data_IF_999877722894
#
_entry.id   IF_999877722894
#
_cell.length_a   1.000
_cell.length_b   1.000
_cell.length_c   1.000
_cell.angle_alpha   90.00
_cell.angle_beta   90.00
_cell.angle_gamma   90.00
#
_symmetry.space_group_name_H-M   'P 1'
#
loop_
_entity.id
_entity.type
_entity.pdbx_description
1 polymer ?
#
# COMPACT_ATOMS: atom_id res chain seq x y z
N UNK A 1 6.94 41.55 6.80
CA UNK A 1 7.83 40.84 5.98
C UNK A 1 6.52 40.92 5.03
N UNK A 2 7.29 40.99 4.17
CA UNK A 2 6.13 41.04 2.70
C UNK A 2 6.38 39.23 2.00
N UNK A 3 5.28 38.27 2.58
CA UNK A 3 5.30 37.40 1.88
C UNK A 3 4.97 37.02 0.00
N UNK A 4 5.95 36.61 -0.71
CA UNK A 4 5.49 36.30 -2.08
C UNK A 4 5.05 35.67 -2.01
N UNK A 5 3.72 35.35 -2.94
CA UNK A 5 2.63 34.35 -3.28
C UNK A 5 3.38 33.50 -3.93
N UNK A 6 3.54 32.59 -3.74
CA UNK A 6 4.14 31.25 -4.88
C UNK A 6 3.64 31.28 -6.27
N UNK A 7 4.60 30.84 -6.96
CA UNK A 7 4.22 31.12 -8.71
C UNK A 7 3.12 30.08 -8.96
N UNK A 8 2.10 29.93 -9.90
CA UNK A 8 1.31 28.95 -10.19
C UNK A 8 1.51 27.81 -10.60
N UNK A 9 3.01 27.61 -11.11
CA UNK A 9 3.55 26.45 -11.56
C UNK A 9 4.51 26.21 -10.00
N UNK A 10 4.62 26.25 -9.20
CA UNK A 10 5.12 26.27 -8.02
C UNK A 10 4.62 25.62 -7.02
N UNK A 11 2.61 25.78 -7.06
CA UNK A 11 2.06 25.14 -6.33
C UNK A 11 1.32 23.79 -7.57
N UNK A 12 1.38 24.24 -8.91
CA UNK A 12 0.83 23.06 -9.45
C UNK A 12 2.50 21.47 -9.26
N UNK A 13 3.46 21.51 -9.11
CA UNK A 13 4.57 21.33 -8.81
C UNK A 13 4.31 20.62 -7.43
N UNK A 14 4.16 21.62 -6.28
CA UNK A 14 3.93 21.05 -5.33
C UNK A 14 2.94 20.12 -4.97
N UNK A 15 1.84 20.58 -5.78
CA UNK A 15 0.30 19.51 -5.70
C UNK A 15 0.66 17.96 -6.45
N UNK A 16 1.52 17.83 -7.19
CA UNK A 16 1.85 16.93 -8.32
C UNK A 16 2.81 15.96 -7.32
N UNK A 17 3.41 16.78 -6.55
CA UNK A 17 4.71 15.71 -5.77
C UNK A 17 3.84 15.21 -5.01
N UNK A 18 2.53 16.14 -4.22
CA UNK A 18 1.90 15.70 -3.14
C UNK A 18 1.14 14.39 -3.35
N UNK A 19 0.09 14.58 -4.47
CA UNK A 19 -0.59 13.17 -4.80
C UNK A 19 0.39 12.14 -5.02
N UNK A 20 1.67 11.96 -5.51
CA UNK A 20 2.33 11.05 -6.73
C UNK A 20 2.69 10.67 -4.81
N UNK A 21 3.52 11.09 -3.81
CA UNK A 21 4.12 10.63 -2.75
C UNK A 21 2.63 9.97 -2.15
N UNK A 22 1.55 10.75 -1.93
CA UNK A 22 0.47 9.42 -1.17
C UNK A 22 0.19 8.65 -2.24
N UNK A 23 -0.08 8.10 -3.41
CA UNK A 23 -0.56 7.05 -4.19
C UNK A 23 0.77 6.07 -4.02
N UNK A 24 2.09 6.75 -4.08
CA UNK A 24 3.26 5.71 -3.72
C UNK A 24 3.35 5.19 -2.45
N UNK A 25 3.11 5.89 -1.35
CA UNK A 25 3.00 5.60 0.00
C UNK A 25 1.74 4.62 0.50
N UNK A 26 1.06 4.80 0.16
CA UNK A 26 -0.24 3.61 0.37
C UNK A 26 -0.30 2.77 -0.56
N UNK A 27 -0.13 2.29 -2.24
CA UNK A 27 0.57 1.93 -2.91
C UNK A 27 1.60 0.43 -2.27
N UNK A 28 2.57 0.96 -1.99
CA UNK A 28 3.72 0.24 -1.44
C UNK A 28 3.20 -0.23 0.13
N UNK A 29 2.70 0.73 0.91
CA UNK A 29 2.58 -0.43 2.39
C UNK A 29 1.28 -1.40 2.15
N UNK A 30 0.43 -1.81 1.08
CA UNK A 30 -0.28 -2.34 0.67
C UNK A 30 -0.06 -3.39 -0.20
N UNK A 31 0.87 -3.42 -0.84
CA UNK A 31 1.63 -4.23 -1.29
C UNK A 31 2.68 -5.45 -0.47
N UNK A 32 3.56 -4.13 0.32
CA UNK A 32 4.44 -4.97 1.28
C UNK A 32 3.92 -5.83 2.09
N UNK A 33 2.71 -5.12 2.78
CA UNK A 33 1.65 -6.23 3.75
C UNK A 33 1.24 -7.23 2.70
N UNK A 34 0.82 -7.06 2.19
CA UNK A 34 0.73 -8.53 1.22
C UNK A 34 1.75 -9.53 0.90
N UNK A 35 2.93 -9.13 0.70
CA UNK A 35 3.82 -10.05 0.41
C UNK A 35 4.34 -10.26 1.68
N UNK A 36 4.49 -9.57 2.52
CA UNK A 36 4.92 -10.15 3.75
C UNK A 36 3.89 -11.12 4.65
N UNK A 37 2.47 -11.52 4.22
CA UNK A 37 1.21 -12.31 4.19
C UNK A 37 2.29 -13.81 3.43
N UNK A 38 2.30 -13.54 2.51
CA UNK A 38 2.68 -14.36 1.48
C UNK A 38 4.05 -15.56 1.82
N UNK A 39 4.96 -14.46 3.24
CA UNK A 39 5.72 -15.41 2.95
C UNK A 39 5.63 -16.62 4.10
N UNK A 40 4.70 -16.65 5.15
CA UNK A 40 3.81 -17.95 6.02
C UNK A 40 2.88 -18.56 5.30
N UNK A 41 2.80 -19.76 5.62
CA UNK A 41 1.49 -20.21 5.92
C UNK A 41 0.74 -20.39 6.98
N UNK A 42 -0.50 -19.96 6.52
CA UNK A 42 -1.70 -19.75 7.60
C UNK A 42 -2.26 -21.35 8.30
N UNK A 43 -1.79 -21.96 7.16
CA UNK A 43 -2.08 -23.55 7.50
C UNK A 43 -1.14 -24.43 8.20
N UNK A 44 -0.13 -23.85 8.05
CA UNK A 44 0.74 -24.78 8.90
C UNK A 44 0.86 -24.17 10.55
N UNK A 45 0.83 -24.68 11.68
CA UNK A 45 0.44 -24.78 13.01
C UNK A 45 2.13 -24.02 13.59
N UNK A 46 3.08 -24.40 13.12
CA UNK A 46 4.24 -23.86 13.45
C UNK A 46 4.27 -22.58 12.83
N UNK A 47 3.82 -22.19 11.59
CA UNK A 47 4.72 -20.88 10.61
C UNK A 47 3.52 -19.61 11.65
N UNK A 48 2.69 -19.82 11.92
CA UNK A 48 1.35 -19.33 12.64
C UNK A 48 1.59 -18.36 13.77
N UNK A 49 2.40 -18.83 14.58
CA UNK A 49 3.13 -18.10 15.82
C UNK A 49 4.38 -17.38 15.22
N UNK A 50 5.25 -17.69 14.49
CA UNK A 50 6.00 -16.87 13.76
C UNK A 50 5.86 -15.37 12.75
N UNK A 51 4.81 -15.88 12.19
CA UNK A 51 4.26 -14.73 11.70
C UNK A 51 3.23 -13.39 12.03
N UNK A 52 2.77 -13.96 13.36
CA UNK A 52 1.97 -13.34 14.39
C UNK A 52 3.20 -12.52 14.84
N UNK A 53 4.35 -13.15 15.24
CA UNK A 53 5.91 -12.55 15.73
C UNK A 53 6.59 -11.72 15.05
N UNK A 54 6.30 -11.95 14.02
CA UNK A 54 7.05 -10.89 12.62
C UNK A 54 5.96 -9.81 12.70
N UNK A 55 4.79 -9.92 12.24
CA UNK A 55 4.23 -8.53 12.37
C UNK A 55 3.73 -7.70 13.62
N UNK A 56 3.94 -8.70 15.25
CA UNK A 56 4.33 -7.87 16.15
C UNK A 56 5.65 -6.81 16.39
N UNK A 57 6.21 -7.59 15.80
CA UNK A 57 8.35 -6.62 15.83
C UNK A 57 7.94 -5.56 14.44
N UNK A 58 7.23 -6.07 13.58
CA UNK A 58 7.40 -4.96 12.48
C UNK A 58 6.36 -3.64 12.77
N UNK A 59 5.01 -4.22 13.44
CA UNK A 59 4.34 -2.38 14.28
C UNK A 59 5.21 -2.04 15.04
N UNK A 60 5.71 -3.04 15.61
CA UNK A 60 6.56 -2.15 16.72
C UNK A 60 7.63 -1.06 16.47
N UNK A 61 8.54 -1.38 15.58
CA UNK A 61 9.33 -0.50 14.76
C UNK A 61 8.67 0.59 13.72
N UNK A 62 7.61 -0.15 13.08
CA UNK A 62 6.64 1.20 12.57
C UNK A 62 6.32 2.51 13.73
N UNK A 63 5.85 2.07 14.62
CA UNK A 63 5.41 3.20 16.11
C UNK A 63 6.33 3.72 16.45
N UNK A 64 7.69 2.90 16.61
CA UNK A 64 9.28 3.48 17.03
C UNK A 64 9.66 4.59 15.97
N UNK A 65 9.55 3.91 14.64
CA UNK A 65 9.50 5.22 13.74
C UNK A 65 8.87 6.15 12.97
N UNK A 66 8.08 5.86 13.48
CA UNK A 66 6.59 6.97 13.70
C UNK A 66 7.20 7.93 14.99
N UNK A 67 7.57 8.32 15.78
CA UNK A 67 7.50 8.77 16.77
C UNK A 67 8.73 9.57 16.64
N UNK A 68 10.15 8.63 16.31
CA UNK A 68 11.23 9.11 15.78
C UNK A 68 10.79 10.06 14.78
N UNK A 69 10.21 9.99 13.82
CA UNK A 69 9.62 11.00 12.66
C UNK A 69 9.22 11.65 12.83
N UNK A 70 8.24 12.35 14.04
CA UNK A 70 7.48 13.17 14.29
C UNK A 70 8.57 14.07 15.45
N UNK A 71 9.46 13.77 15.93
CA UNK A 71 10.48 14.25 17.03
C UNK A 71 11.48 14.45 16.34
N UNK A 72 12.37 13.67 16.07
CA UNK A 72 14.26 14.12 15.53
C UNK A 72 13.77 14.12 13.91
N UNK A 73 12.81 14.18 12.97
CA UNK A 73 13.10 14.21 11.51
C UNK A 73 11.95 15.80 11.58
N UNK A 74 11.09 15.96 12.20
CA UNK A 74 10.50 17.45 12.06
C UNK A 74 11.66 18.27 12.97
N UNK A 75 12.26 17.98 13.82
CA UNK A 75 13.81 19.30 14.21
C UNK A 75 14.78 19.25 13.49
N UNK A 76 15.16 18.26 12.93
CA UNK A 76 15.65 18.37 11.42
C UNK A 76 15.57 19.15 10.86
N UNK A 77 13.91 18.99 9.95
CA UNK A 77 13.55 19.97 9.05
C UNK A 77 13.56 21.31 9.39
N UNK A 78 13.39 21.56 10.90
CA UNK A 78 13.20 22.70 10.87
C UNK A 78 14.56 23.46 11.54
N UNK A 79 15.27 22.83 12.17
CA UNK A 79 16.62 23.34 12.56
C UNK A 79 17.52 23.79 11.34
N UNK A 80 17.98 22.09 10.82
CA UNK A 80 19.08 22.03 9.88
C UNK A 80 18.38 22.46 8.06
N UNK A 81 17.48 22.69 7.96
CA UNK A 81 16.32 23.11 6.92
C UNK A 81 16.34 21.56 6.40
N UNK A 82 15.08 22.34 5.46
CA UNK A 82 14.12 21.18 4.63
C UNK A 82 14.67 19.87 4.01
N UNK A 83 15.58 20.60 2.95
CA UNK A 83 16.78 19.82 2.12
C UNK A 83 17.50 18.49 2.88
N UNK A 84 18.07 18.53 4.02
CA UNK A 84 18.68 17.68 5.35
C UNK A 84 17.36 16.51 5.15
N UNK A 85 16.40 16.65 5.56
CA UNK A 85 14.72 16.54 5.90
C UNK A 85 14.86 14.94 5.02
N UNK A 86 14.73 15.68 3.66
CA UNK A 86 14.39 14.76 2.07
C UNK A 86 15.00 14.30 2.29
N UNK A 87 16.58 14.63 2.15
CA UNK A 87 17.77 13.63 1.94
C UNK A 87 17.70 12.05 2.64
N UNK A 88 17.80 12.27 3.98
CA UNK A 88 17.64 11.09 5.09
C UNK A 88 16.71 10.81 4.43
N UNK A 89 15.42 11.07 4.18
CA UNK A 89 14.46 10.27 3.44
C UNK A 89 14.30 9.42 2.33
N UNK A 90 15.10 9.84 1.16
CA UNK A 90 15.51 9.75 -0.14
C UNK A 90 16.69 8.11 0.36
N UNK A 91 17.67 8.23 1.09
CA UNK A 91 18.29 7.50 1.68
C UNK A 91 17.69 6.54 1.83
N UNK A 92 16.86 6.78 3.51
CA UNK A 92 16.27 5.49 3.61
C UNK A 92 15.36 4.49 2.54
N UNK A 93 14.87 5.26 1.60
CA UNK A 93 14.32 4.45 0.68
C UNK A 93 15.21 3.52 0.09
N UNK A 94 16.10 4.32 -0.70
CA UNK A 94 17.44 3.58 -1.52
C UNK A 94 17.99 2.64 -0.46
N UNK A 95 18.09 2.34 0.72
CA UNK A 95 18.67 1.38 1.84
C UNK A 95 17.50 0.51 1.94
N UNK A 96 16.37 1.04 2.38
CA UNK A 96 15.17 -0.12 2.09
C UNK A 96 15.22 -1.39 0.57
N UNK A 97 15.28 0.02 -0.32
CA UNK A 97 15.57 -1.16 -1.53
C UNK A 97 15.89 -2.23 -1.52
N UNK A 98 17.52 -1.99 -1.99
CA UNK A 98 18.58 -2.36 -1.70
C UNK A 98 18.53 -4.04 -0.73
N UNK A 99 17.96 -3.54 0.57
CA UNK A 99 17.88 -4.62 1.38
C UNK A 99 16.45 -5.54 0.72
N UNK A 100 15.84 -4.97 0.61
CA UNK A 100 14.51 -5.81 -0.56
C UNK A 100 15.03 -6.59 -1.48
N UNK A 101 16.10 -5.89 -2.30
CA UNK A 101 16.31 -6.71 -3.68
C UNK A 101 17.37 -7.66 -3.42
N UNK A 102 18.32 -7.42 -1.81
CA UNK A 102 19.52 -8.27 -1.57
C UNK A 102 18.43 -9.47 -1.50
N UNK A 103 17.01 -9.33 -0.58
CA UNK A 103 16.28 -10.53 -0.08
C UNK A 103 15.48 -11.50 -1.05
N UNK A 104 15.42 -10.83 -2.34
CA UNK A 104 14.69 -11.75 -3.89
C UNK A 104 15.18 -13.07 -3.88
N UNK A 105 16.12 -13.15 -3.65
CA UNK A 105 16.27 -14.91 -3.33
C UNK A 105 15.97 -15.75 -2.78
N UNK A 106 15.11 -15.06 -1.57
CA UNK A 106 15.05 -16.36 -0.26
C UNK A 106 13.63 -15.63 -0.50
N UNK A 107 12.66 -15.25 -1.34
CA UNK A 107 11.45 -14.88 -0.91
C UNK A 107 10.51 -15.96 -1.56
N UNK A 108 9.47 -15.95 -1.28
CA UNK A 108 8.26 -17.22 -1.75
C UNK A 108 7.49 -16.98 -2.39
N UNK A 109 7.57 -16.52 -4.14
CA UNK A 109 6.67 -15.61 -4.81
C UNK A 109 5.52 -16.84 -4.87
N UNK A 110 4.10 -16.51 -4.28
CA UNK A 110 3.09 -17.24 -4.67
C UNK A 110 2.14 -16.90 -6.02
N UNK A 111 1.86 -18.09 -6.84
CA UNK A 111 1.35 -17.47 -8.48
C UNK A 111 0.45 -16.57 -8.10
N UNK A 112 0.22 -15.38 -8.64
CA UNK A 112 -0.96 -14.58 -9.06
C UNK A 112 -2.00 -15.25 -8.87
N UNK A 113 -2.63 -15.22 -7.98
CA UNK A 113 -4.17 -15.46 -8.13
C UNK A 113 -5.37 -14.28 -8.49
N UNK A 114 -5.98 -14.65 -9.63
CA UNK A 114 -6.98 -13.47 -10.24
C UNK A 114 -7.17 -12.81 -8.97
N UNK A 115 -7.07 -10.79 -10.09
CA UNK A 115 -7.58 -9.93 -9.12
C UNK A 115 -8.92 -9.59 -8.33
N UNK A 116 -9.09 -9.77 -7.02
CA UNK A 116 -10.21 -9.44 -6.91
C UNK A 116 -11.31 -8.30 -7.16
N UNK A 117 -10.67 -7.02 -7.89
CA UNK A 117 -11.06 -6.00 -7.90
C UNK A 117 -11.39 -6.30 -9.85
N UNK A 118 -11.06 -7.27 -10.42
CA UNK A 118 -11.32 -7.69 -11.78
C UNK A 118 -12.73 -8.45 -11.74
N UNK A 119 -12.93 -9.35 -10.18
CA UNK A 119 -14.39 -9.63 -10.47
C UNK A 119 -15.42 -8.70 -10.03
N UNK A 120 -15.15 -7.65 -9.06
CA UNK A 120 -15.75 -6.54 -8.26
C UNK A 120 -16.10 -5.62 -9.83
N UNK A 121 -15.08 -5.37 -10.58
CA UNK A 121 -15.38 -4.90 -11.81
C UNK A 121 -16.07 -5.22 -12.93
N UNK A 122 -16.10 -6.78 -12.82
CA UNK A 122 -16.94 -7.70 -13.47
C UNK A 122 -18.56 -7.52 -13.06
N UNK A 123 -18.47 -7.74 -12.18
CA UNK A 123 -19.88 -7.85 -11.34
C UNK A 123 -20.53 -6.34 -11.65
N UNK A 124 -19.69 -5.22 -11.31
CA UNK A 124 -20.20 -4.13 -11.55
C UNK A 124 -20.69 -3.79 -13.29
N UNK A 125 -19.94 -3.89 -13.93
CA UNK A 125 -20.02 -4.02 -15.30
C UNK A 125 -21.20 -5.13 -15.83
N UNK A 126 -21.30 -6.23 -15.09
CA UNK A 126 -22.45 -6.87 -15.29
C UNK A 126 -23.54 -6.67 -14.78
N UNK A 127 -23.68 -6.12 -13.89
CA UNK A 127 -25.31 -5.51 -13.13
C UNK A 127 -25.56 -4.42 -13.99
N UNK A 128 -24.32 -3.24 -14.20
CA UNK A 128 -24.79 -2.25 -15.79
C UNK A 128 -25.69 -2.54 -16.43
N UNK A 129 -24.85 -3.30 -17.27
CA UNK A 129 -25.01 -3.79 -18.45
C UNK A 129 -26.56 -4.73 -18.63
N UNK A 130 -26.83 -5.23 -17.47
CA UNK A 130 -28.22 -6.28 -17.39
C UNK A 130 -29.17 -5.41 -16.19
N UNK A 131 -29.04 -4.03 -15.99
CA UNK A 131 -29.91 -3.02 -15.71
C UNK A 131 -31.07 -2.32 -16.52
N UNK A 132 -30.97 -2.97 -17.94
CA UNK A 132 -32.29 -2.86 -18.56
C UNK A 132 -33.03 -4.28 -18.75
N UNK A 133 -32.37 -5.14 -18.39
CA UNK A 133 -33.62 -6.53 -18.36
C UNK A 133 -34.53 -6.46 -17.61
N UNK A 134 -35.87 -6.86 -18.04
CA UNK A 134 -37.05 -7.13 -17.15
C UNK A 134 -36.48 -8.09 -16.15
N UNK A 135 -36.78 -8.34 -14.90
CA UNK A 135 -36.50 -9.54 -13.67
C UNK A 135 -37.19 -10.46 -14.29
N UNK A 136 -36.61 -11.50 -14.43
CA UNK A 136 -37.81 -13.11 -14.82
C UNK A 136 -37.94 -13.29 -13.49
N UNK A 137 -39.67 -13.97 -13.81
CA UNK A 137 -40.53 -14.30 -13.13
C UNK A 137 -39.81 -15.19 -11.98
N UNK A 138 -38.95 -16.00 -12.25
CA UNK A 138 -38.61 -17.38 -11.71
C UNK A 138 -36.93 -17.31 -11.02
N UNK A 139 -36.76 -17.13 -9.53
CA UNK A 139 -35.67 -16.61 -8.79
C UNK A 139 -35.22 -18.12 -8.72
N UNK A 140 -35.36 -19.46 -8.95
CA UNK A 140 -34.69 -20.49 -8.86
C UNK A 140 -33.79 -20.96 -9.77
N UNK A 141 -33.44 -19.74 -11.11
CA UNK A 141 -32.42 -19.79 -12.17
C UNK A 141 -31.08 -18.66 -11.82
N UNK A 142 -31.40 -17.75 -10.44
CA UNK A 142 -30.15 -17.65 -10.02
C UNK A 142 -29.99 -17.95 -9.26
N UNK A 143 -29.68 -19.23 -8.80
CA UNK A 143 -29.28 -19.88 -7.48
C UNK A 143 -28.29 -21.05 -8.43
N UNK A 144 -28.36 -21.22 -9.36
CA UNK A 144 -27.30 -22.25 -10.07
C UNK A 144 -26.34 -21.70 -11.05
N UNK A 145 -26.02 -20.56 -10.73
CA UNK A 145 -24.89 -19.32 -11.20
C UNK A 145 -23.86 -19.46 -9.78
N UNK A 146 -23.94 -19.26 -8.75
CA UNK A 146 -23.36 -19.05 -7.59
C UNK A 146 -22.34 -20.28 -7.19
N UNK A 147 -22.69 -21.35 -7.63
CA UNK A 147 -22.37 -22.58 -7.44
C UNK A 147 -21.82 -23.52 -8.13
N UNK A 148 -20.83 -23.04 -9.66
CA UNK A 148 -19.65 -23.45 -10.02
C UNK A 148 -18.57 -22.45 -10.26
#
# INVERSE_FOLDING_TARGET
>A
MICTPASGIQLSFLYLSLYLTALGTEGLKSSVFGFGLDQFDDTDPEERPQMSNFFNWFFFFISLGSLCSVTILVYIQDNLGRDWGYCIIACAIVIGLVVFLSGTKRYRFKKLVGSPLTQIVAVFVAAWRKKHLKLPSDLSSLFNIVQS
#
